data_IF_345380779395
#
_entry.id   IF_345380779395
#
_cell.length_a   1.000
_cell.length_b   1.000
_cell.length_c   1.000
_cell.angle_alpha   90.00
_cell.angle_beta   90.00
_cell.angle_gamma   90.00
#
_symmetry.space_group_name_H-M   'P 1'
#
loop_
_entity.id
_entity.type
_entity.pdbx_description
1 polymer ?
#
# COMPACT_ATOMS: atom_id res chain seq x y z
N UNK A 1 16.39 41.15 6.64
CA UNK A 1 16.32 40.49 5.19
C UNK A 1 15.02 39.63 5.03
N UNK A 2 14.84 40.03 4.07
CA UNK A 2 13.21 39.16 4.15
C UNK A 2 13.62 37.09 3.98
N UNK A 3 13.14 36.78 4.50
CA UNK A 3 13.30 35.62 4.71
C UNK A 3 11.99 35.07 3.09
N UNK A 4 12.56 34.40 2.51
CA UNK A 4 12.66 34.03 0.98
C UNK A 4 11.26 33.17 1.45
N UNK A 5 9.96 33.29 1.84
CA UNK A 5 9.04 32.27 2.01
C UNK A 5 9.23 31.22 1.13
N UNK A 6 9.49 29.84 1.85
CA UNK A 6 9.60 29.20 0.92
C UNK A 6 8.39 28.57 0.43
N UNK A 7 7.88 28.38 -0.32
CA UNK A 7 7.19 27.49 -1.65
C UNK A 7 6.83 26.70 -0.77
N UNK A 8 5.13 26.57 -0.45
CA UNK A 8 4.86 25.46 0.31
C UNK A 8 3.99 24.48 -1.24
N UNK A 9 4.53 23.32 -0.92
CA UNK A 9 3.83 22.39 -1.58
C UNK A 9 3.71 21.04 -0.79
N UNK A 10 2.55 19.82 -1.44
CA UNK A 10 2.14 18.76 -0.72
C UNK A 10 3.17 17.90 -0.29
N UNK A 11 4.75 17.93 -0.80
CA UNK A 11 5.73 16.82 0.11
C UNK A 11 5.86 17.66 1.48
N UNK A 12 6.07 19.11 1.49
CA UNK A 12 6.70 19.76 2.87
C UNK A 12 5.39 19.65 3.61
N UNK A 13 4.07 19.45 3.28
CA UNK A 13 2.71 19.32 3.95
C UNK A 13 2.93 17.75 4.93
N UNK A 14 3.19 17.14 3.79
CA UNK A 14 3.10 15.81 4.24
C UNK A 14 4.68 15.49 5.44
N UNK A 15 5.68 16.14 5.14
CA UNK A 15 6.91 16.02 5.80
C UNK A 15 7.09 16.82 7.44
N UNK A 16 5.94 17.79 7.49
CA UNK A 16 5.82 18.37 8.12
C UNK A 16 4.70 17.61 9.31
N UNK A 17 3.69 17.57 8.66
CA UNK A 17 2.64 16.34 9.18
C UNK A 17 3.10 14.97 9.80
N UNK A 18 4.36 14.40 9.29
CA UNK A 18 4.84 13.30 9.80
C UNK A 18 5.86 13.41 10.81
N UNK A 19 6.65 14.97 10.69
CA UNK A 19 7.30 15.00 11.86
C UNK A 19 6.81 15.31 12.87
N UNK A 20 5.63 16.23 12.97
CA UNK A 20 4.66 16.55 14.27
C UNK A 20 4.11 15.54 14.51
N UNK A 21 4.18 14.47 14.14
CA UNK A 21 3.33 13.17 14.79
C UNK A 21 4.30 12.92 15.33
N UNK A 22 5.42 12.29 14.92
CA UNK A 22 6.92 11.61 15.24
C UNK A 22 7.08 12.28 16.68
N UNK A 23 7.44 13.74 16.64
CA UNK A 23 7.63 14.40 17.94
C UNK A 23 6.98 14.19 19.08
N UNK A 24 5.12 14.72 18.74
CA UNK A 24 4.22 14.79 19.44
C UNK A 24 3.83 13.30 19.95
N UNK A 25 3.92 12.12 19.47
CA UNK A 25 3.15 10.65 19.31
C UNK A 25 2.22 11.07 19.22
N UNK A 26 1.31 12.11 18.55
CA UNK A 26 -0.11 12.10 18.15
C UNK A 26 -0.38 13.02 17.23
N UNK A 27 -1.37 12.94 16.26
CA UNK A 27 -1.98 13.53 15.17
C UNK A 27 -1.96 14.95 15.81
N UNK A 28 -1.97 15.92 14.75
CA UNK A 28 -2.08 17.29 15.23
C UNK A 28 -4.12 16.75 14.78
N UNK A 29 -4.35 18.55 16.02
CA UNK A 29 -5.74 18.02 16.87
C UNK A 29 -6.88 18.34 15.44
N UNK A 30 -6.30 19.68 15.00
CA UNK A 30 -7.19 20.66 13.75
C UNK A 30 -6.27 21.17 12.67
N UNK A 31 -7.13 21.32 11.40
CA UNK A 31 -6.00 22.27 10.68
C UNK A 31 -5.95 23.29 10.99
N UNK A 32 -6.68 23.95 11.65
CA UNK A 32 -6.00 25.02 12.39
C UNK A 32 -4.81 24.97 13.38
N UNK A 33 -4.86 24.23 13.59
CA UNK A 33 -3.33 23.82 14.86
C UNK A 33 -2.43 23.72 14.04
N UNK A 34 -2.42 23.08 13.07
CA UNK A 34 -1.15 22.24 11.94
C UNK A 34 -0.79 23.75 11.30
N UNK A 35 -1.57 23.94 11.02
CA UNK A 35 -1.53 25.57 10.21
C UNK A 35 -0.24 26.89 10.58
N UNK A 36 -1.23 27.48 12.07
CA UNK A 36 -0.63 27.82 12.73
C UNK A 36 0.70 27.59 13.47
N UNK A 37 1.04 25.99 13.78
CA UNK A 37 2.38 26.02 14.31
C UNK A 37 3.69 25.58 13.11
N UNK A 38 3.12 25.79 11.78
CA UNK A 38 3.77 25.98 10.77
C UNK A 38 4.43 26.86 9.75
N UNK A 39 3.34 28.08 10.38
CA UNK A 39 3.34 29.45 9.59
C UNK A 39 2.78 29.42 8.45
N UNK A 40 1.44 28.84 7.92
CA UNK A 40 0.85 28.94 6.35
C UNK A 40 -0.37 29.18 6.71
N UNK A 41 -1.30 29.26 6.33
CA UNK A 41 -2.84 29.49 6.13
C UNK A 41 -3.47 28.29 5.90
N UNK A 42 -5.12 28.26 7.03
CA UNK A 42 -5.79 27.26 6.44
C UNK A 42 -6.21 27.30 4.71
N UNK A 43 -6.38 28.34 4.01
CA UNK A 43 -6.50 28.90 2.69
C UNK A 43 -5.28 27.54 1.95
N UNK A 44 -4.39 28.22 2.33
CA UNK A 44 -2.99 27.65 1.58
C UNK A 44 -3.08 26.06 1.96
N UNK A 45 -3.33 25.53 3.33
CA UNK A 45 -3.87 23.66 3.45
C UNK A 45 -4.17 23.47 2.24
N UNK A 46 -5.82 24.12 2.36
CA UNK A 46 -7.02 23.61 1.70
C UNK A 46 -6.60 23.33 0.12
N UNK A 47 -5.97 24.09 -0.02
CA UNK A 47 -5.58 24.16 -2.07
C UNK A 47 -4.69 22.82 -2.39
N UNK A 48 -4.29 21.99 -1.09
CA UNK A 48 -3.70 20.77 -1.08
C UNK A 48 -4.73 19.89 -0.70
N UNK A 49 -4.77 19.89 0.21
CA UNK A 49 -5.68 19.00 1.38
C UNK A 49 -6.81 19.09 1.77
N UNK A 50 -8.07 18.41 1.38
CA UNK A 50 -9.71 18.73 2.29
C UNK A 50 -9.19 18.69 3.97
N UNK A 51 -8.81 17.73 4.67
CA UNK A 51 -8.57 17.56 5.94
C UNK A 51 -6.93 16.75 6.17
N UNK A 52 -7.21 16.67 7.20
CA UNK A 52 -5.19 16.02 8.11
C UNK A 52 -5.71 14.66 7.52
N UNK A 53 -7.22 14.29 7.44
CA UNK A 53 -6.76 12.47 7.14
C UNK A 53 -6.70 12.34 5.44
N UNK A 54 -6.16 13.42 4.97
CA UNK A 54 -6.40 13.12 3.52
C UNK A 54 -5.24 13.02 3.18
N UNK A 55 -3.75 13.70 4.18
CA UNK A 55 -2.79 13.93 4.23
C UNK A 55 -1.73 12.09 4.78
N UNK A 56 -2.77 11.89 5.91
CA UNK A 56 -2.44 10.29 6.00
C UNK A 56 -2.60 9.26 4.82
N UNK A 57 -3.35 9.67 3.99
CA UNK A 57 -3.82 8.84 2.76
C UNK A 57 -2.89 8.90 1.64
N UNK A 58 -2.31 10.22 1.46
CA UNK A 58 -1.35 10.85 1.06
C UNK A 58 0.14 9.99 1.16
N UNK A 59 0.45 9.91 2.65
CA UNK A 59 1.36 9.84 3.09
C UNK A 59 1.81 8.17 2.17
N UNK A 60 0.63 7.18 2.49
CA UNK A 60 0.95 6.24 1.86
C UNK A 60 1.00 6.07 0.25
N UNK A 61 0.07 7.03 -0.58
CA UNK A 61 0.40 7.26 -1.70
C UNK A 61 1.53 7.42 -2.62
N UNK A 62 2.17 8.15 -1.88
CA UNK A 62 3.48 8.71 -2.26
C UNK A 62 4.20 7.58 -1.81
N UNK A 63 4.44 6.94 -0.83
CA UNK A 63 5.51 5.53 -0.98
C UNK A 63 5.15 5.05 -1.94
N UNK A 64 3.57 4.38 -1.92
CA UNK A 64 3.80 4.01 -3.87
C UNK A 64 3.94 4.24 -5.03
N UNK A 65 3.77 5.68 -5.32
CA UNK A 65 4.20 6.43 -6.48
C UNK A 65 5.88 6.31 -6.20
N UNK A 66 6.62 6.89 -5.55
CA UNK A 66 7.59 6.28 -5.32
C UNK A 66 8.60 5.41 -5.37
N UNK A 67 8.15 4.52 -5.09
CA UNK A 67 8.12 3.08 -5.59
C UNK A 67 7.87 2.40 -6.76
N UNK A 68 7.32 3.04 -7.90
CA UNK A 68 7.22 2.83 -8.57
C UNK A 68 7.85 3.99 -10.06
N UNK A 69 7.86 4.86 -9.32
CA UNK A 69 9.09 6.21 -10.10
C UNK A 69 10.60 5.15 -9.65
N UNK A 70 11.04 4.63 -8.72
CA UNK A 70 12.46 3.64 -8.67
C UNK A 70 12.28 2.38 -9.85
N UNK A 71 11.31 1.90 -9.33
CA UNK A 71 11.58 0.98 -10.46
C UNK A 71 11.26 1.26 -11.92
N UNK A 72 10.91 2.42 -12.44
CA UNK A 72 10.85 2.65 -13.74
C UNK A 72 12.32 3.00 -14.02
N UNK A 73 13.01 3.64 -13.45
CA UNK A 73 14.54 3.79 -13.69
C UNK A 73 15.38 2.50 -13.73
N UNK A 74 15.05 1.40 -13.84
CA UNK A 74 15.41 0.52 -14.25
C UNK A 74 15.16 0.04 -15.41
N UNK A 75 15.57 -0.06 -16.72
CA UNK A 75 15.39 0.11 -17.94
C UNK A 75 15.27 -1.81 -18.31
N UNK A 76 14.93 -2.29 -17.45
CA UNK A 76 14.58 -4.03 -17.39
C UNK A 76 13.13 -4.02 -17.00
N UNK A 77 13.21 -3.19 -16.13
CA UNK A 77 11.63 -3.28 -15.25
C UNK A 77 10.65 -3.69 -16.30
N UNK A 78 10.85 -3.12 -17.71
CA UNK A 78 9.58 -3.51 -18.47
C UNK A 78 9.16 -4.81 -18.97
N UNK A 79 10.41 -5.05 -19.67
CA UNK A 79 10.65 -6.72 -19.25
C UNK A 79 10.23 -7.38 -18.72
N UNK A 80 10.43 -7.15 -17.50
CA UNK A 80 9.85 -8.11 -16.26
C UNK A 80 8.54 -8.82 -16.53
N UNK A 81 8.45 -10.31 -16.20
CA UNK A 81 7.55 -10.70 -16.21
C UNK A 81 6.41 -10.63 -14.77
N UNK A 82 5.30 -11.10 -14.79
CA UNK A 82 4.47 -10.56 -13.53
C UNK A 82 4.44 -10.72 -11.81
N UNK A 83 5.63 -11.98 -12.09
CA UNK A 83 5.31 -12.08 -10.46
C UNK A 83 7.08 -11.31 -10.52
N UNK A 84 7.92 -11.08 -11.42
CA UNK A 84 9.50 -10.96 -10.92
C UNK A 84 9.04 -8.76 -10.91
N UNK A 85 7.78 -8.23 -11.82
CA UNK A 85 7.45 -7.26 -11.52
C UNK A 85 6.95 -6.82 -10.12
N UNK A 86 6.01 -8.07 -9.13
CA UNK A 86 5.39 -8.16 -8.07
C UNK A 86 6.31 -7.95 -6.64
N UNK A 87 7.49 -9.06 -6.98
CA UNK A 87 8.28 -9.33 -5.89
C UNK A 87 9.59 -7.94 -5.90
N UNK A 88 9.66 -7.30 -7.28
CA UNK A 88 10.70 -5.93 -6.74
C UNK A 88 10.35 -4.90 -6.79
N UNK A 89 8.69 -4.90 -6.63
CA UNK A 89 7.22 -3.76 -5.75
C UNK A 89 7.19 -3.80 -4.48
N UNK A 90 7.40 -5.30 -3.97
CA UNK A 90 7.20 -5.33 -2.76
C UNK A 90 8.71 -5.11 -1.93
N UNK A 91 10.01 -5.32 -2.56
CA UNK A 91 11.11 -5.18 -1.96
C UNK A 91 11.26 -3.71 -2.30
N UNK A 92 11.02 -3.22 -3.38
CA UNK A 92 10.87 -0.79 -2.96
C UNK A 92 10.43 -0.91 -1.86
N UNK A 93 8.86 -1.27 -2.01
CA UNK A 93 8.22 -0.41 -1.35
C UNK A 93 8.30 -0.83 0.11
N UNK A 94 8.74 -2.12 0.43
CA UNK A 94 8.99 -2.39 1.93
C UNK A 94 10.28 -1.97 2.25
N UNK A 95 11.34 -1.46 2.01
CA UNK A 95 12.46 -0.83 1.91
C UNK A 95 12.40 0.93 2.18
N UNK A 96 11.13 1.73 1.13
CA UNK A 96 10.96 2.49 1.33
C UNK A 96 10.06 2.95 2.83
N UNK A 97 8.97 2.06 3.08
CA UNK A 97 8.51 1.73 4.57
C UNK A 97 9.53 2.11 6.19
N UNK A 98 10.93 1.00 5.13
CA UNK A 98 11.49 0.25 6.69
C UNK A 98 12.37 2.28 6.23
N UNK A 99 12.84 2.73 5.58
CA UNK A 99 13.28 4.15 5.91
C UNK A 99 12.41 5.23 6.17
N UNK A 100 11.30 5.29 6.56
CA UNK A 100 10.40 5.76 7.33
C UNK A 100 9.29 5.10 8.38
N UNK A 101 10.00 4.16 9.11
CA UNK A 101 9.77 3.21 9.93
C UNK A 101 8.91 3.46 10.97
N UNK A 102 9.88 4.48 11.75
CA UNK A 102 8.87 5.12 12.91
C UNK A 102 8.12 5.91 12.81
N UNK A 103 7.56 6.57 11.49
CA UNK A 103 6.36 7.09 11.13
C UNK A 103 5.22 5.99 10.45
N UNK A 104 5.44 4.79 10.28
CA UNK A 104 4.48 4.13 9.72
C UNK A 104 4.22 3.19 10.52
N UNK A 105 4.85 2.40 11.58
CA UNK A 105 4.64 1.88 12.87
C UNK A 105 3.96 2.58 13.66
N UNK A 106 3.94 3.73 13.92
CA UNK A 106 3.61 4.73 14.89
C UNK A 106 1.99 4.98 14.50
N UNK A 107 1.84 5.51 13.27
CA UNK A 107 0.57 5.68 12.45
C UNK A 107 -0.40 4.30 12.07
N UNK A 108 -0.05 2.98 12.21
CA UNK A 108 -0.71 1.95 11.94
C UNK A 108 -0.70 0.82 13.14
N UNK A 109 0.13 0.77 14.06
CA UNK A 109 0.09 0.70 15.63
C UNK A 109 -0.31 1.42 16.80
N UNK A 110 -0.12 2.73 16.48
CA UNK A 110 -0.72 3.30 17.78
C UNK A 110 -2.33 3.66 17.79
N UNK A 111 -3.33 3.16 16.53
CA UNK A 111 -4.40 3.31 16.64
C UNK A 111 -5.36 2.33 17.31
N UNK A 112 -4.72 0.78 17.40
CA UNK A 112 -5.65 -0.36 17.99
C UNK A 112 -6.79 -0.61 17.44
N UNK A 113 -7.10 0.32 16.16
CA UNK A 113 -8.82 0.43 15.50
C UNK A 113 -8.26 0.16 14.01
N UNK A 114 -8.36 -0.85 13.75
CA UNK A 114 -8.28 -1.48 12.54
C UNK A 114 -9.32 -0.51 11.41
N UNK A 115 -10.02 -0.31 11.50
CA UNK A 115 -10.92 0.50 11.01
C UNK A 115 -10.19 1.92 10.62
N UNK A 116 -9.74 2.10 11.72
CA UNK A 116 -8.74 3.50 11.07
C UNK A 116 -7.59 3.44 10.39
N UNK A 117 -6.69 2.16 10.44
CA UNK A 117 -6.07 1.66 9.19
C UNK A 117 -6.74 1.62 8.17
N UNK A 118 -7.59 0.39 8.21
CA UNK A 118 -7.93 0.63 6.83
C UNK A 118 -8.83 1.83 5.42
N UNK A 119 -8.79 3.01 6.74
CA UNK A 119 -9.42 4.46 5.80
C UNK A 119 -8.00 4.77 5.60
N UNK A 120 -7.02 5.11 6.47
CA UNK A 120 -5.70 5.19 5.91
C UNK A 120 -4.82 4.72 4.42
N UNK A 121 -5.35 3.23 4.35
CA UNK A 121 -5.15 2.55 3.30
C UNK A 121 -5.37 2.83 2.15
N UNK A 122 -6.63 3.48 2.13
CA UNK A 122 -7.34 3.39 1.03
C UNK A 122 -7.20 4.06 -0.21
N UNK A 123 -6.55 4.86 -0.38
CA UNK A 123 -5.84 4.97 -1.61
C UNK A 123 -4.74 4.48 -2.04
N UNK A 124 -3.95 3.80 -1.24
CA UNK A 124 -2.79 2.85 -1.61
C UNK A 124 -3.68 1.96 -2.38
N UNK A 125 -4.54 1.44 -1.28
CA UNK A 125 -5.57 0.04 -1.92
C UNK A 125 -5.96 0.22 -3.37
N UNK A 126 -6.23 1.04 -3.47
CA UNK A 126 -7.14 1.49 -4.95
C UNK A 126 -5.79 1.17 -6.20
N UNK A 127 -5.01 1.93 -5.75
CA UNK A 127 -3.45 2.30 -6.76
C UNK A 127 -2.89 1.19 -6.67
N UNK A 128 -2.52 0.42 -5.51
CA UNK A 128 -1.94 -1.34 -5.62
C UNK A 128 -3.16 -2.05 -6.40
N UNK A 129 -4.16 -2.27 -6.28
CA UNK A 129 -5.20 -3.09 -7.34
C UNK A 129 -4.96 -2.61 -8.74
N UNK A 130 -5.16 -1.19 -9.01
CA UNK A 130 -4.58 -0.98 -10.51
C UNK A 130 -3.20 -1.40 -10.67
N UNK A 131 -2.14 -1.21 -10.30
CA UNK A 131 -0.88 -1.71 -10.74
C UNK A 131 -1.18 -2.96 -10.64
N UNK A 132 -1.71 -4.20 -9.72
CA UNK A 132 -1.91 -5.60 -10.10
C UNK A 132 -2.58 -5.90 -11.93
N UNK A 133 -3.60 -4.77 -11.78
CA UNK A 133 -4.20 -5.34 -13.19
C UNK A 133 -2.96 -5.15 -14.20
N UNK A 134 -2.35 -3.93 -14.14
CA UNK A 134 -1.82 -3.43 -15.06
C UNK A 134 -0.39 -4.58 -15.73
N UNK A 135 0.09 -4.88 -14.68
CA UNK A 135 1.21 -6.04 -14.46
C UNK A 135 0.60 -7.21 -14.89
N UNK A 136 -0.42 -7.50 -15.07
CA UNK A 136 -1.18 -8.66 -15.47
C UNK A 136 -1.09 -8.48 -16.63
N UNK A 137 -0.19 -9.06 -17.74
CA UNK A 137 -0.54 -9.04 -19.06
C UNK A 137 -1.24 -9.95 -19.87
N UNK A 138 -1.35 -9.69 -21.15
CA UNK A 138 -1.92 -10.76 -22.01
C UNK A 138 -1.42 -12.01 -22.19
N UNK A 139 0.19 -11.98 -22.38
CA UNK A 139 0.49 -13.63 -22.27
C UNK A 139 0.14 -14.25 -20.96
N UNK A 140 -0.03 -13.48 -19.62
CA UNK A 140 -0.30 -14.17 -18.36
C UNK A 140 -1.96 -14.54 -18.90
N UNK A 141 -2.50 -14.04 -19.07
CA UNK A 141 -4.40 -14.43 -19.13
C UNK A 141 -4.03 -15.34 -20.15
N UNK A 142 -3.57 -15.08 -21.01
CA UNK A 142 -3.41 -16.50 -22.18
C UNK A 142 -3.06 -17.95 -21.65
N UNK A 143 -1.88 -17.29 -21.18
CA UNK A 143 -1.41 -18.88 -20.32
C UNK A 143 -2.61 -19.48 -19.68
N UNK A 144 -3.17 -18.79 -18.55
CA UNK A 144 -4.48 -19.09 -17.43
C UNK A 144 -5.54 -19.95 -18.70
N UNK A 145 -5.97 -19.25 -19.69
CA UNK A 145 -6.67 -19.38 -20.93
C UNK A 145 -8.56 -18.60 -20.36
N UNK A 146 -8.45 -18.06 -19.17
CA UNK A 146 -9.66 -18.43 -18.52
C UNK A 146 -10.09 -17.29 -17.57
N UNK A 147 -8.93 -16.52 -17.80
CA UNK A 147 -9.00 -14.88 -16.80
C UNK A 147 -10.00 -14.11 -17.65
N UNK A 148 -11.21 -14.24 -16.89
CA UNK A 148 -12.47 -12.89 -16.79
C UNK A 148 -12.31 -12.26 -16.06
N UNK A 149 -12.96 -11.07 -16.70
CA UNK A 149 -13.02 -10.01 -15.92
C UNK A 149 -13.53 -9.97 -14.11
N UNK A 150 -14.08 -10.97 -13.93
CA UNK A 150 -14.47 -11.62 -12.64
C UNK A 150 -12.82 -12.17 -11.65
N UNK A 151 -12.37 -13.07 -12.49
CA UNK A 151 -10.80 -13.34 -12.10
C UNK A 151 -9.81 -12.67 -12.19
N UNK A 152 -10.03 -11.35 -12.90
CA UNK A 152 -9.01 -10.78 -12.76
C UNK A 152 -9.25 -9.35 -11.49
N UNK A 153 -10.97 -9.48 -11.24
CA UNK A 153 -10.97 -8.82 -10.08
C UNK A 153 -10.47 -9.89 -8.73
N UNK A 154 -10.54 -11.15 -8.63
CA UNK A 154 -10.32 -11.90 -7.66
C UNK A 154 -8.68 -11.46 -7.66
N UNK A 155 -7.90 -11.88 -8.51
CA UNK A 155 -6.98 -11.58 -8.54
C UNK A 155 -6.09 -10.49 -7.37
N UNK A 156 -6.62 -9.57 -8.27
CA UNK A 156 -6.74 -8.14 -7.70
C UNK A 156 -6.86 -7.87 -5.76
N UNK A 157 -7.65 -8.22 -5.64
CA UNK A 157 -8.34 -8.74 -4.73
C UNK A 157 -7.42 -10.18 -3.57
N UNK A 158 -7.05 -10.69 -4.20
CA UNK A 158 -6.03 -12.28 -3.52
C UNK A 158 -4.57 -11.27 -3.09
N UNK A 159 -3.93 -10.51 -4.02
CA UNK A 159 -3.37 -9.78 -3.78
C UNK A 159 -2.99 -8.48 -2.88
N UNK A 160 -3.94 -7.89 -2.93
CA UNK A 160 -4.51 -7.25 -1.70
C UNK A 160 -4.34 -7.88 -0.81
N UNK A 161 -4.68 -8.75 -0.52
CA UNK A 161 -4.66 -9.59 0.92
C UNK A 161 -3.36 -9.79 1.92
N UNK A 162 -2.57 -10.50 0.54
CA UNK A 162 -1.27 -10.98 0.47
C UNK A 162 -0.26 -9.29 0.76
N UNK A 163 -0.28 -8.22 0.40
CA UNK A 163 0.01 -7.24 0.41
C UNK A 163 -0.26 -6.68 1.88
N UNK A 164 -1.43 -6.57 2.25
CA UNK A 164 -1.85 -6.43 4.05
C UNK A 164 -1.38 -8.02 4.94
N UNK A 165 -1.03 -8.50 4.56
CA UNK A 165 -0.42 -9.70 5.45
C UNK A 165 0.83 -9.84 5.35
N UNK A 166 1.68 -9.04 4.11
CA UNK A 166 3.07 -8.95 4.42
C UNK A 166 3.41 -7.55 5.32
N UNK A 167 2.51 -6.42 4.82
CA UNK A 167 2.73 -5.20 5.75
C UNK A 167 2.43 -5.45 7.05
N UNK A 168 1.65 -6.45 8.17
CA UNK A 168 1.42 -7.00 9.20
C UNK A 168 2.61 -7.72 9.56
N UNK A 169 3.40 -8.56 8.68
CA UNK A 169 3.99 -9.06 8.82
C UNK A 169 5.38 -8.44 8.90
N UNK A 170 5.71 -7.34 8.45
CA UNK A 170 7.10 -6.32 8.19
C UNK A 170 6.74 -5.20 10.04
N UNK A 171 5.54 -4.83 10.19
CA UNK A 171 5.01 -4.70 10.98
C UNK A 171 5.56 -4.48 12.42
N UNK A 172 5.16 -6.48 12.97
CA UNK A 172 5.86 -7.10 13.70
C UNK A 172 7.27 -7.67 13.47
N UNK A 173 8.16 -7.78 12.92
CA UNK A 173 9.50 -8.09 12.68
C UNK A 173 10.18 -7.39 13.12
N UNK A 174 11.17 -8.13 13.97
CA UNK A 174 12.17 -7.67 14.81
C UNK A 174 13.49 -7.97 14.44
N UNK A 175 13.48 -8.49 13.02
CA UNK A 175 14.80 -9.29 12.91
C UNK A 175 15.81 -8.16 12.23
N UNK A 176 17.04 -8.33 12.36
CA UNK A 176 18.19 -7.39 11.41
C UNK A 176 17.99 -6.83 10.30
N UNK A 177 17.78 -5.89 9.64
CA UNK A 177 17.33 -5.35 8.57
C UNK A 177 15.83 -5.99 7.94
N UNK A 178 14.92 -6.19 8.74
CA UNK A 178 13.80 -6.80 8.11
C UNK A 178 14.14 -8.39 7.48
N UNK A 179 15.22 -9.13 7.17
CA UNK A 179 15.67 -10.03 6.19
C UNK A 179 14.06 -11.35 6.86
N UNK A 180 13.34 -11.66 8.13
CA UNK A 180 12.28 -12.80 8.02
C UNK A 180 11.08 -11.71 6.97
N UNK A 181 11.09 -10.16 6.51
CA UNK A 181 10.22 -9.80 5.61
C UNK A 181 10.56 -10.08 4.36
N UNK A 182 12.11 -10.15 4.04
CA UNK A 182 12.18 -10.22 2.75
C UNK A 182 11.90 -11.75 2.58
N UNK A 183 12.43 -12.76 3.11
CA UNK A 183 12.02 -14.31 2.97
C UNK A 183 10.39 -14.36 3.23
N UNK A 184 9.71 -13.61 3.58
CA UNK A 184 8.03 -13.87 4.02
C UNK A 184 7.37 -13.18 2.63
N UNK A 185 8.24 -12.11 1.98
CA UNK A 185 8.21 -11.77 0.39
C UNK A 185 8.65 -12.92 -0.69
N UNK A 186 9.42 -13.67 -0.72
CA UNK A 186 9.83 -14.33 -1.64
C UNK A 186 8.83 -15.51 -1.59
N UNK A 187 8.42 -15.98 -0.17
CA UNK A 187 7.69 -17.44 -0.01
C UNK A 187 6.54 -17.27 -0.24
N UNK A 188 5.51 -16.03 -0.36
CA UNK A 188 4.24 -15.17 -0.08
C UNK A 188 4.20 -15.69 -1.96
N UNK A 189 4.65 -14.99 -2.31
CA UNK A 189 4.67 -14.65 -3.86
C UNK A 189 4.78 -15.91 -4.53
N UNK A 190 5.92 -16.72 -4.06
CA UNK A 190 6.18 -17.74 -4.33
C UNK A 190 4.76 -18.68 -4.64
N UNK A 191 4.41 -18.83 -3.46
CA UNK A 191 3.56 -19.73 -3.49
C UNK A 191 1.75 -19.20 -3.87
N UNK A 192 2.01 -18.13 -4.30
CA UNK A 192 0.73 -17.13 -4.69
C UNK A 192 0.83 -17.71 -5.99
N UNK A 193 1.79 -17.66 -6.96
CA UNK A 193 1.94 -18.46 -8.76
C UNK A 193 1.58 -19.75 -8.88
N UNK A 194 2.25 -20.52 -7.30
CA UNK A 194 2.50 -21.76 -7.64
C UNK A 194 0.95 -22.01 -7.54
N UNK A 195 -0.13 -21.80 -6.70
CA UNK A 195 -1.00 -21.99 -6.37
C UNK A 195 -1.87 -21.31 -7.94
N UNK A 196 -1.79 -20.54 -8.87
CA UNK A 196 -2.31 -20.07 -10.00
C UNK A 196 -1.97 -21.37 -10.52
N UNK A 197 -0.76 -22.12 -10.56
CA UNK A 197 -0.53 -23.17 -11.70
C UNK A 197 -1.02 -24.50 -11.28
N UNK A 198 -1.46 -24.77 -10.16
CA UNK A 198 -1.65 -26.22 -9.51
C UNK A 198 -3.54 -26.46 -9.73
N UNK A 199 -4.50 -25.74 -9.06
CA UNK A 199 -5.53 -25.88 -9.03
C UNK A 199 -6.08 -24.93 -10.33
N UNK A 200 -7.36 -25.19 -10.84
CA UNK A 200 -8.38 -24.45 -12.05
C UNK A 200 -8.84 -23.28 -10.92
N UNK A 201 -8.58 -22.21 -10.90
CA UNK A 201 -9.47 -21.05 -10.23
C UNK A 201 -10.61 -21.30 -9.94
N UNK A 202 -11.04 -21.68 -11.28
CA UNK A 202 -12.55 -22.16 -10.79
C UNK A 202 -12.62 -22.89 -10.19
N UNK A 203 -11.99 -24.07 -9.29
CA UNK A 203 -12.64 -25.11 -8.07
C UNK A 203 -12.53 -24.26 -6.73
N UNK A 204 -11.29 -23.19 -6.48
CA UNK A 204 -11.49 -22.89 -5.49
C UNK A 204 -12.77 -21.46 -5.61
N UNK A 205 -13.00 -21.22 -6.68
CA UNK A 205 -14.10 -20.28 -6.85
C UNK A 205 -15.80 -21.34 -6.49
N UNK A 206 -16.18 -22.14 -6.96
CA UNK A 206 -16.89 -22.93 -6.55
C UNK A 206 -16.80 -23.66 -5.32
N UNK A 207 -15.91 -23.83 -4.30
CA UNK A 207 -16.01 -23.94 -3.28
C UNK A 207 -16.31 -23.12 -1.91
N UNK A 208 -15.73 -21.61 -2.53
CA UNK A 208 -16.07 -20.70 -2.04
C UNK A 208 -17.52 -19.88 -2.27
N UNK A 209 -17.67 -20.26 -3.03
CA UNK A 209 -19.70 -20.58 -3.66
C UNK A 209 -20.37 -21.35 -2.62
N UNK A 210 -19.28 -22.58 -2.63
CA UNK A 210 -20.27 -23.66 -1.62
C UNK A 210 -20.57 -23.16 -0.21
N UNK A 211 -19.19 -22.37 0.54
CA UNK A 211 -19.27 -22.33 1.85
C UNK A 211 -20.32 -21.10 2.57
N UNK A 212 -20.30 -19.95 1.04
CA UNK A 212 -21.37 -19.44 1.26
C UNK A 212 -22.42 -19.70 1.38
N UNK A 213 -22.89 -20.50 0.49
CA UNK A 213 -23.85 -21.30 0.30
C UNK A 213 -24.61 -21.76 1.75
N UNK A 214 -23.50 -22.57 2.04
CA UNK A 214 -23.66 -23.92 3.42
C UNK A 214 -23.97 -22.50 4.54
N UNK A 215 -23.37 -21.53 4.74
CA UNK A 215 -23.67 -20.39 5.48
C UNK A 215 -24.54 -20.11 5.98
N UNK A 216 -25.62 -19.18 4.63
CA UNK A 216 -26.53 -19.09 4.38
C UNK A 216 -28.11 -20.03 4.61
N UNK A 217 -27.70 -20.98 4.45
CA UNK A 217 -28.63 -22.47 5.12
C UNK A 217 -28.54 -22.61 6.38
N UNK A 218 -27.30 -21.72 6.99
CA UNK A 218 -27.50 -22.55 8.39
C UNK A 218 -27.77 -21.09 9.38
N UNK A 219 -28.20 -20.19 8.67
CA UNK A 219 -28.52 -19.02 9.28
C UNK A 219 -29.88 -18.46 9.05
#
# INVERSE_FOLDING_TARGET
MATKKTVLTKDKIVSMYMDYTLEHNEKPKSVYQFTKMNDFTESEFYSFFGNLESIEKEIYNMFFEKTLELLNKDAQYESYDMKSKLLSFYFTFFELLTANRSYVSMSLNANRNQLKNVLQLSDLRKNFKKFIGEITTDEFKIQYEKIQDFQEKALQESAWIQFVFTLKFWLEDGSPAFEKTDIFIEKSVKLSFELMNIAPINSLIDFGKFLFKEKMQTS
#
